data_IF_998296746121
#
_entry.id   IF_998296746121
#
_cell.length_a   1.000
_cell.length_b   1.000
_cell.length_c   1.000
_cell.angle_alpha   90.00
_cell.angle_beta   90.00
_cell.angle_gamma   90.00
#
_symmetry.space_group_name_H-M   'P 1'
#
loop_
_entity.id
_entity.type
_entity.pdbx_description
1 polymer ?
#
# COMPACT_ATOMS: atom_id res chain seq x y z
N UNK A 1 28.86 8.78 -50.35
CA UNK A 1 28.79 8.95 -48.67
C UNK A 1 27.26 9.92 -48.77
N UNK A 2 26.46 9.40 -47.82
CA UNK A 2 25.24 9.73 -47.69
C UNK A 2 25.07 10.02 -45.91
N UNK A 3 25.13 11.90 -45.69
CA UNK A 3 24.90 12.11 -44.61
C UNK A 3 23.79 11.61 -43.88
N UNK A 4 23.86 10.52 -42.73
CA UNK A 4 22.93 10.75 -41.55
C UNK A 4 22.03 11.54 -41.24
N UNK A 5 20.89 12.25 -41.93
CA UNK A 5 19.99 13.35 -40.77
C UNK A 5 20.05 12.67 -39.69
N UNK A 6 20.30 13.02 -38.61
CA UNK A 6 19.90 12.47 -37.20
C UNK A 6 18.83 13.74 -36.89
N UNK A 7 17.68 12.50 -37.00
CA UNK A 7 16.26 13.90 -36.37
C UNK A 7 16.54 13.93 -35.17
N UNK A 8 16.65 15.44 -34.46
CA UNK A 8 16.34 15.65 -33.32
C UNK A 8 14.83 15.73 -33.27
N UNK A 9 14.68 14.91 -31.50
CA UNK A 9 13.19 14.71 -31.17
C UNK A 9 12.68 15.81 -31.05
N UNK A 10 11.49 16.20 -31.63
CA UNK A 10 11.19 17.38 -31.62
C UNK A 10 10.50 17.67 -30.19
N UNK A 11 10.98 18.97 -30.24
CA UNK A 11 10.41 19.21 -28.24
C UNK A 11 9.00 19.69 -28.62
N UNK A 12 7.90 19.64 -29.34
CA UNK A 12 6.86 20.02 -29.25
C UNK A 12 6.18 18.71 -29.18
N UNK A 13 6.66 17.37 -29.51
CA UNK A 13 6.18 16.28 -29.76
C UNK A 13 5.87 15.83 -27.60
N UNK A 14 7.36 16.97 -26.87
CA UNK A 14 7.06 15.88 -25.42
C UNK A 14 6.08 17.29 -24.93
N UNK A 15 5.64 18.21 -25.25
CA UNK A 15 5.13 19.48 -24.22
C UNK A 15 3.77 18.78 -24.76
N UNK A 16 3.39 18.57 -25.82
CA UNK A 16 1.70 17.56 -25.98
C UNK A 16 1.43 16.59 -24.79
N UNK A 17 2.82 15.89 -25.08
CA UNK A 17 2.62 14.59 -24.29
C UNK A 17 2.44 15.06 -22.40
N UNK A 18 3.10 16.02 -22.40
CA UNK A 18 2.91 16.44 -20.74
C UNK A 18 1.67 16.85 -20.38
N UNK A 19 1.11 17.86 -21.27
CA UNK A 19 -0.03 18.30 -21.03
C UNK A 19 -1.58 17.26 -21.35
N UNK A 20 -1.27 16.33 -21.82
CA UNK A 20 -2.03 15.18 -21.99
C UNK A 20 -2.06 14.31 -20.56
N UNK A 21 -0.57 14.20 -20.17
CA UNK A 21 -0.87 13.20 -19.01
C UNK A 21 -0.81 13.65 -17.78
N UNK A 22 -0.95 15.76 -17.96
CA UNK A 22 -2.07 16.19 -16.80
C UNK A 22 -3.49 15.81 -16.49
N UNK A 23 -3.37 16.39 -18.20
CA UNK A 23 -5.18 16.24 -17.89
C UNK A 23 -6.07 14.87 -17.53
N UNK A 24 -4.91 13.48 -17.69
CA UNK A 24 -5.53 12.17 -17.35
C UNK A 24 -5.43 12.30 -16.52
N UNK A 25 -4.18 12.45 -15.59
CA UNK A 25 -4.03 12.71 -14.04
C UNK A 25 -5.32 13.44 -13.37
N UNK A 26 -5.38 14.33 -13.62
CA UNK A 26 -6.72 15.32 -13.37
C UNK A 26 -7.70 14.47 -13.15
N UNK A 27 -8.02 14.11 -14.33
CA UNK A 27 -9.64 13.09 -14.39
C UNK A 27 -8.87 11.59 -13.43
N UNK A 28 -8.28 11.35 -13.40
CA UNK A 28 -8.15 10.10 -12.32
C UNK A 28 -8.35 10.53 -11.13
N UNK A 29 -7.62 11.44 -10.71
CA UNK A 29 -7.73 12.18 -9.33
C UNK A 29 -8.99 12.49 -9.46
N UNK A 30 -9.62 13.23 -9.87
CA UNK A 30 -11.45 13.71 -9.71
C UNK A 30 -12.03 12.12 -9.66
N UNK A 31 -11.74 11.27 -10.42
CA UNK A 31 -12.54 10.25 -9.90
C UNK A 31 -12.01 9.33 -8.45
N UNK A 32 -10.98 9.08 -8.44
CA UNK A 32 -10.41 9.39 -6.97
C UNK A 32 -11.51 9.79 -5.36
N UNK A 33 -10.94 11.06 -5.81
CA UNK A 33 -12.12 11.88 -4.68
C UNK A 33 -13.41 11.51 -5.16
N UNK A 34 -14.08 11.82 -5.77
CA UNK A 34 -15.41 11.46 -5.78
C UNK A 34 -15.47 9.97 -5.09
N UNK A 35 -14.92 8.78 -5.31
CA UNK A 35 -14.83 7.63 -4.45
C UNK A 35 -14.66 7.97 -2.83
N UNK A 36 -13.99 8.38 -2.81
CA UNK A 36 -13.53 8.99 -1.27
C UNK A 36 -14.44 9.58 -0.80
N UNK A 37 -15.22 10.60 -1.84
CA UNK A 37 -16.23 10.94 -1.08
C UNK A 37 -17.71 10.40 -0.78
N UNK A 38 -17.66 9.42 -1.39
CA UNK A 38 -18.24 7.92 -1.41
C UNK A 38 -18.38 7.45 -0.52
N UNK A 39 -17.07 7.27 0.57
CA UNK A 39 -17.42 6.77 1.53
C UNK A 39 -16.16 5.06 0.89
N UNK A 40 -15.53 5.52 0.37
CA UNK A 40 -14.50 4.11 -0.22
C UNK A 40 -13.27 3.95 0.95
N UNK A 41 -13.51 2.68 1.22
CA UNK A 41 -12.38 1.82 2.66
C UNK A 41 -11.37 0.85 1.78
N UNK A 42 -11.62 0.86 0.67
CA UNK A 42 -11.19 -0.28 0.03
C UNK A 42 -10.96 -0.26 -1.59
N UNK A 43 -9.40 -1.13 -1.77
CA UNK A 43 -9.18 -0.77 -3.61
C UNK A 43 -8.83 -1.87 -3.73
N UNK A 44 -9.55 -2.27 -4.89
CA UNK A 44 -9.30 -3.27 -6.45
C UNK A 44 -8.00 -2.69 -6.65
N UNK A 45 -6.84 -3.64 -6.50
CA UNK A 45 -5.91 -3.48 -7.22
C UNK A 45 -6.07 -5.15 -8.64
N UNK A 46 -5.65 -4.32 -9.67
CA UNK A 46 -5.87 -5.46 -11.20
C UNK A 46 -7.15 -5.96 -11.79
N UNK A 47 -8.22 -4.62 -11.84
CA UNK A 47 -9.31 -5.00 -11.73
C UNK A 47 -9.49 -5.82 -13.40
N UNK A 48 -10.75 -6.48 -13.53
CA UNK A 48 -10.50 -7.14 -14.27
C UNK A 48 -9.43 -8.35 -14.78
N UNK A 49 -8.92 -8.99 -14.05
CA UNK A 49 -8.18 -9.72 -14.23
C UNK A 49 -8.32 -11.00 -13.38
N UNK A 50 -7.93 -12.71 -13.20
CA UNK A 50 -7.93 -13.35 -12.58
C UNK A 50 -7.20 -13.09 -10.89
N UNK A 51 -6.35 -12.30 -10.78
CA UNK A 51 -5.88 -11.93 -9.73
C UNK A 51 -6.37 -10.37 -8.69
N UNK A 52 -7.42 -10.63 -9.53
CA UNK A 52 -7.88 -9.36 -8.62
C UNK A 52 -7.54 -9.86 -6.79
N UNK A 53 -7.00 -8.53 -6.35
CA UNK A 53 -7.05 -8.94 -4.65
C UNK A 53 -7.33 -7.24 -3.91
N UNK A 54 -8.03 -7.67 -3.05
CA UNK A 54 -9.05 -6.73 -2.52
C UNK A 54 -7.92 -5.93 -0.97
N UNK A 55 -7.69 -4.97 -0.92
CA UNK A 55 -7.11 -4.28 0.00
C UNK A 55 -7.37 -3.71 0.54
N UNK A 56 -7.53 -2.84 1.74
CA UNK A 56 -7.35 -1.28 2.64
C UNK A 56 -6.67 -0.62 1.95
N UNK A 57 -7.51 0.79 1.83
CA UNK A 57 -6.80 2.03 1.70
C UNK A 57 -5.65 2.17 2.33
N UNK A 58 -5.95 2.28 3.28
CA UNK A 58 -4.36 2.30 3.94
C UNK A 58 -3.54 1.20 3.79
N UNK A 59 -3.19 0.11 2.97
CA UNK A 59 -2.39 -0.95 2.71
C UNK A 59 -0.81 -0.29 1.70
N UNK A 60 0.29 -0.46 2.41
CA UNK A 60 1.00 0.40 1.51
C UNK A 60 1.34 -0.39 0.11
N UNK A 61 0.92 -1.63 -0.43
CA UNK A 61 1.13 -2.11 -2.06
C UNK A 61 -0.01 -0.98 -2.50
N UNK A 62 -0.83 -0.91 -1.71
CA UNK A 62 -2.02 0.43 -2.75
C UNK A 62 -1.50 1.83 -3.13
N UNK A 63 -0.65 2.09 -1.99
CA UNK A 63 0.24 3.46 -1.99
C UNK A 63 0.24 3.85 -3.34
N UNK A 64 1.28 3.16 -4.07
CA UNK A 64 2.06 3.25 -5.30
C UNK A 64 0.83 3.61 -6.65
N UNK A 65 -0.70 3.08 -6.65
CA UNK A 65 -1.53 3.28 -7.46
C UNK A 65 -2.02 4.38 -7.05
N UNK A 66 -2.40 4.69 -5.75
CA UNK A 66 -2.56 6.18 -6.17
C UNK A 66 -1.92 7.57 -6.04
N UNK A 67 -0.08 7.45 -6.33
CA UNK A 67 0.03 8.41 -6.80
C UNK A 67 0.16 8.10 -7.93
N UNK A 68 -0.45 8.91 -8.91
CA UNK A 68 -1.02 8.74 -9.93
C UNK A 68 0.30 9.75 -11.11
N UNK A 69 1.03 11.31 -10.35
CA UNK A 69 2.10 11.59 -11.10
C UNK A 69 3.21 10.65 -10.77
N UNK A 70 3.68 10.00 -10.12
CA UNK A 70 4.67 8.95 -9.63
C UNK A 70 4.13 7.80 -10.86
N UNK A 71 3.08 7.40 -11.15
CA UNK A 71 2.89 6.31 -11.90
C UNK A 71 3.30 6.57 -13.28
N UNK A 72 3.31 7.58 -13.79
CA UNK A 72 3.68 7.87 -14.79
C UNK A 72 5.53 8.41 -15.95
N UNK A 73 5.98 7.23 -15.70
CA UNK A 73 6.98 6.82 -16.07
C UNK A 73 7.19 7.44 -17.28
N UNK A 74 8.80 7.84 -18.24
CA UNK A 74 9.09 8.19 -19.10
C UNK A 74 8.88 6.84 -20.19
N UNK A 75 8.68 5.29 -20.23
CA UNK A 75 8.28 4.29 -20.58
C UNK A 75 6.79 4.61 -20.96
N UNK A 76 5.65 5.12 -19.53
CA UNK A 76 4.09 4.91 -20.50
C UNK A 76 4.36 6.73 -21.06
N UNK A 77 5.00 6.96 -21.06
CA UNK A 77 5.01 8.49 -21.73
C UNK A 77 5.38 8.18 -23.20
N UNK A 78 6.18 7.47 -23.78
CA UNK A 78 6.86 7.10 -25.02
C UNK A 78 5.52 6.30 -25.74
N UNK A 79 4.45 5.05 -24.77
CA UNK A 79 3.48 4.59 -25.15
C UNK A 79 2.27 5.36 -25.50
N UNK A 80 2.19 6.50 -24.54
CA UNK A 80 0.79 7.25 -24.82
C UNK A 80 0.85 8.12 -26.14
N UNK A 81 2.41 8.61 -26.19
CA UNK A 81 3.04 9.39 -27.64
C UNK A 81 2.40 8.47 -28.59
N UNK A 82 2.37 7.18 -28.45
CA UNK A 82 2.22 5.95 -29.51
C UNK A 82 1.17 5.94 -30.08
N UNK A 83 0.10 6.25 -28.63
CA UNK A 83 -1.20 5.39 -28.30
C UNK A 83 -2.29 5.73 -27.53
N UNK A 84 -2.74 7.49 -28.23
CA UNK A 84 -3.33 8.20 -27.03
C UNK A 84 -4.57 7.55 -26.34
N UNK A 85 -4.90 6.43 -26.62
CA UNK A 85 -5.89 5.62 -25.90
C UNK A 85 -5.38 5.12 -24.73
N UNK A 86 -3.93 4.88 -24.49
CA UNK A 86 -3.13 4.38 -23.63
C UNK A 86 -3.70 4.42 -22.36
N UNK A 87 -4.28 3.94 -21.42
CA UNK A 87 -3.93 4.38 -19.66
C UNK A 87 -3.70 3.72 -19.16
N UNK A 88 -2.69 3.96 -18.17
CA UNK A 88 -2.46 3.30 -16.76
C UNK A 88 -3.99 2.40 -15.73
N UNK A 89 -3.81 1.13 -15.71
CA UNK A 89 -5.33 1.02 -14.97
C UNK A 89 -5.15 1.84 -13.43
N UNK A 90 -6.01 2.02 -13.37
CA UNK A 90 -6.78 3.15 -11.83
C UNK A 90 -7.18 1.58 -11.09
N UNK A 91 -7.04 1.69 -9.46
CA UNK A 91 -7.48 0.78 -8.59
C UNK A 91 -8.89 1.52 -8.92
N UNK A 92 -10.25 -0.02 -8.79
CA UNK A 92 -11.27 0.38 -8.01
C UNK A 92 -11.32 0.60 -6.79
N UNK A 93 -11.97 1.62 -6.41
CA UNK A 93 -12.01 2.23 -5.08
C UNK A 93 -14.07 1.59 -4.18
N UNK A 94 -13.73 1.65 -3.59
CA UNK A 94 -15.08 0.44 -2.74
C UNK A 94 -15.28 0.89 -1.60
N UNK A 95 -16.90 1.33 -1.34
CA UNK A 95 -17.46 1.07 -0.22
C UNK A 95 -17.55 0.01 0.91
N UNK A 96 -17.66 -0.45 1.85
CA UNK A 96 -17.76 -1.66 2.38
C UNK A 96 -18.99 -2.38 1.73
N UNK A 97 -20.15 -1.63 1.80
CA UNK A 97 -21.10 -2.47 1.32
C UNK A 97 -21.02 -3.30 -0.21
N UNK A 98 -20.12 -2.04 -1.47
CA UNK A 98 -20.41 -2.49 -2.41
C UNK A 98 -18.62 -3.80 -2.50
N UNK A 99 -18.02 -3.46 -1.80
CA UNK A 99 -17.00 -4.40 -1.27
C UNK A 99 -17.30 -5.72 -1.14
N UNK A 100 -18.10 -5.98 0.16
CA UNK A 100 -19.27 -7.59 0.40
C UNK A 100 -19.90 -7.75 -0.58
N UNK A 101 -20.57 -6.96 -1.65
CA UNK A 101 -21.38 -7.71 -2.67
C UNK A 101 -20.55 -8.45 -3.35
N UNK A 102 -18.94 -8.32 -3.86
CA UNK A 102 -18.56 -8.79 -4.96
C UNK A 102 -17.99 -10.41 -4.62
N UNK A 103 -18.47 -11.10 -4.76
CA UNK A 103 -17.96 -12.40 -4.27
C UNK A 103 -16.89 -13.20 -5.04
N UNK A 104 -16.14 -13.92 -4.46
CA UNK A 104 -15.11 -14.75 -5.27
C UNK A 104 -13.31 -13.88 -5.11
N UNK A 105 -13.81 -12.70 -4.61
CA UNK A 105 -12.70 -12.00 -4.64
C UNK A 105 -11.43 -12.26 -3.66
N UNK A 106 -10.25 -12.09 -3.45
CA UNK A 106 -9.18 -12.56 -2.79
C UNK A 106 -8.51 -11.31 -1.62
N UNK A 107 -8.89 -11.50 -0.38
CA UNK A 107 -8.21 -10.67 0.17
C UNK A 107 -6.66 -10.15 0.17
N UNK A 108 -6.39 -9.26 0.25
CA UNK A 108 -4.96 -9.23 0.58
C UNK A 108 -4.73 -9.86 1.81
N UNK A 109 -3.67 -11.01 1.33
CA UNK A 109 -2.78 -11.22 3.03
C UNK A 109 -1.76 -10.34 3.97
N UNK A 110 -1.89 -8.94 3.27
CA UNK A 110 -0.74 -7.98 4.26
C UNK A 110 -1.74 -7.09 4.95
N UNK A 111 -3.17 -6.74 4.45
CA UNK A 111 -4.03 -5.53 4.87
C UNK A 111 -4.97 -6.19 5.44
N UNK A 112 -4.89 -7.61 4.86
CA UNK A 112 -6.34 -8.47 5.31
C UNK A 112 -8.20 -7.61 5.32
N UNK A 113 -8.09 -7.08 4.58
CA UNK A 113 -9.84 -6.31 4.12
C UNK A 113 -10.81 -6.86 5.13
N UNK A 114 -10.40 -6.70 6.18
CA UNK A 114 -12.41 -6.45 7.52
C UNK A 114 -13.62 -6.39 6.24
N UNK A 115 -14.42 -7.00 5.79
CA UNK A 115 -15.51 -6.35 5.28
C UNK A 115 -16.88 -6.47 6.08
N UNK A 116 -16.12 -7.27 7.12
CA UNK A 116 -17.39 -7.47 7.92
C UNK A 116 -17.97 -6.71 8.98
N UNK A 117 -17.17 -5.59 9.22
CA UNK A 117 -17.17 -4.31 10.15
C UNK A 117 -16.48 -4.87 12.10
N UNK A 118 -16.66 -5.72 12.04
CA UNK A 118 -16.18 -6.02 13.25
C UNK A 118 -15.26 -5.84 13.52
N UNK A 119 -14.86 -5.15 14.89
CA UNK A 119 -13.37 -5.11 15.33
C UNK A 119 -12.56 -6.06 15.05
N UNK A 120 -11.25 -5.87 15.13
CA UNK A 120 -10.39 -6.89 14.56
C UNK A 120 -10.22 -7.71 15.27
N UNK A 121 -10.38 -9.27 14.34
CA UNK A 121 -10.28 -10.61 15.14
C UNK A 121 -9.19 -10.81 15.55
N UNK A 122 -8.53 -11.29 16.62
CA UNK A 122 -7.22 -11.51 17.36
C UNK A 122 -6.15 -12.25 16.53
N UNK A 123 -4.71 -11.75 16.51
CA UNK A 123 -3.73 -12.49 16.84
C UNK A 123 -2.95 -13.65 15.42
N UNK A 124 -2.99 -12.81 14.78
CA UNK A 124 -2.43 -13.63 13.39
C UNK A 124 -0.62 -14.35 14.32
N UNK A 125 -0.79 -15.50 14.91
CA UNK A 125 0.12 -16.13 15.40
C UNK A 125 1.36 -16.71 14.05
N UNK A 126 2.44 -16.24 13.91
CA UNK A 126 3.59 -16.86 13.20
C UNK A 126 4.69 -16.73 13.21
N UNK A 127 5.38 -17.76 13.53
CA UNK A 127 7.16 -17.85 13.84
C UNK A 127 7.78 -16.42 13.86
N UNK A 128 8.81 -15.89 14.39
CA UNK A 128 9.25 -14.63 14.31
C UNK A 128 10.49 -14.65 12.86
N UNK A 129 10.96 -16.13 12.75
CA UNK A 129 11.85 -16.12 10.98
C UNK A 129 10.58 -16.22 9.92
N UNK A 130 9.49 -16.10 10.53
CA UNK A 130 8.09 -15.86 9.29
C UNK A 130 7.99 -14.04 8.86
N UNK A 131 8.11 -13.33 9.68
CA UNK A 131 8.38 -12.13 9.72
C UNK A 131 9.23 -11.88 8.60
N UNK A 132 8.79 -10.57 8.06
CA UNK A 132 8.90 -10.08 6.58
C UNK A 132 8.89 -9.07 6.01
N UNK A 133 9.55 -7.90 5.58
CA UNK A 133 9.02 -6.72 4.97
C UNK A 133 7.82 -6.08 4.97
N UNK A 134 7.07 -6.75 4.39
CA UNK A 134 5.56 -6.94 4.20
C UNK A 134 5.01 -7.05 5.42
N UNK A 135 5.40 -6.86 6.60
CA UNK A 135 4.79 -7.08 8.02
C UNK A 135 4.96 -5.64 8.54
N UNK A 136 6.08 -4.80 8.05
CA UNK A 136 6.47 -3.69 8.47
C UNK A 136 4.83 -2.55 8.51
N UNK A 137 4.45 -2.14 9.75
CA UNK A 137 3.23 -1.12 9.42
C UNK A 137 2.28 -1.83 10.10
N UNK A 138 2.50 -3.43 11.19
CA UNK A 138 1.71 -4.09 11.50
C UNK A 138 1.63 -3.76 13.04
N UNK A 139 0.91 -4.10 13.71
CA UNK A 139 1.39 -3.88 15.36
C UNK A 139 1.52 -5.68 15.83
N UNK A 140 2.53 -5.65 16.57
CA UNK A 140 2.98 -6.62 17.60
C UNK A 140 2.34 -6.72 18.60
N UNK A 141 1.80 -7.58 19.17
CA UNK A 141 1.06 -7.68 20.77
C UNK A 141 1.31 -8.88 21.42
N UNK A 142 1.07 -8.92 22.15
CA UNK A 142 1.19 -10.06 23.49
C UNK A 142 0.30 -11.27 23.00
N UNK A 143 0.37 -12.97 23.62
CA UNK A 143 -0.28 -13.39 24.01
C UNK A 143 -1.97 -13.03 23.95
N UNK A 144 -1.96 -12.15 25.25
CA UNK A 144 -3.00 -11.45 25.53
C UNK A 144 -3.89 -9.92 25.01
N UNK A 145 -2.85 -9.80 23.97
CA UNK A 145 -3.51 -9.19 23.18
C UNK A 145 -3.62 -7.55 23.98
N UNK A 146 -2.10 -7.24 24.16
CA UNK A 146 -1.81 -5.93 24.48
C UNK A 146 -0.84 -5.49 23.34
N UNK A 147 -1.03 -4.03 22.88
CA UNK A 147 0.03 -3.68 21.65
C UNK A 147 1.73 -3.26 22.16
N UNK A 148 2.64 -4.27 21.26
CA UNK A 148 4.03 -4.06 22.18
C UNK A 148 4.38 -2.73 20.96
N UNK A 149 3.56 -2.28 20.19
CA UNK A 149 4.10 -1.08 19.04
C UNK A 149 3.89 -1.97 17.42
N UNK A 150 4.08 -0.98 16.41
CA UNK A 150 3.93 -0.72 15.33
C UNK A 150 5.52 -1.39 14.38
N UNK A 151 5.60 -2.73 13.83
CA UNK A 151 6.54 -3.04 13.21
C UNK A 151 6.95 -1.95 12.12
N UNK A 152 8.57 -1.25 12.52
CA UNK A 152 9.25 -0.64 11.49
C UNK A 152 9.96 -1.38 10.40
N UNK A 153 10.51 -2.37 11.04
CA UNK A 153 11.47 -3.63 10.49
C UNK A 153 11.89 -4.56 11.16
N UNK A 154 12.16 -5.72 10.79
CA UNK A 154 12.52 -6.97 11.22
C UNK A 154 13.79 -7.81 10.41
N UNK A 155 14.78 -7.52 11.16
CA UNK A 155 16.14 -7.95 10.70
C UNK A 155 16.42 -9.54 11.05
N UNK A 156 16.90 -10.75 10.91
CA UNK A 156 17.88 -11.81 11.38
C UNK A 156 19.26 -11.53 11.52
N UNK A 157 19.45 -11.86 12.77
CA UNK A 157 20.72 -11.83 13.91
C UNK A 157 21.28 -12.77 14.42
N UNK A 158 22.78 -12.58 14.54
CA UNK A 158 22.91 -13.52 15.87
C UNK A 158 23.40 -12.95 17.14
N UNK A 159 22.65 -13.13 18.13
CA UNK A 159 23.34 -12.66 19.34
C UNK A 159 24.05 -13.77 20.17
N UNK A 160 24.25 -13.67 21.35
CA UNK A 160 25.33 -14.33 21.73
C UNK A 160 24.49 -13.97 23.89
N UNK A 161 24.41 -15.15 24.46
CA UNK A 161 23.50 -14.69 25.84
C UNK A 161 25.05 -14.28 26.74
N UNK A 162 24.18 -14.66 27.97
CA UNK A 162 25.14 -13.91 28.98
C UNK A 162 25.99 -14.99 29.20
N UNK A 163 26.53 -16.28 28.70
CA UNK A 163 27.80 -16.94 28.65
C UNK A 163 28.36 -16.65 27.45
N UNK A 164 28.05 -15.83 26.39
CA UNK A 164 28.90 -15.50 25.11
C UNK A 164 28.38 -16.87 24.25
N UNK A 165 27.40 -17.92 24.44
CA UNK A 165 27.25 -18.34 23.05
C UNK A 165 26.47 -18.15 22.12
N UNK A 166 26.79 -18.25 20.87
CA UNK A 166 26.37 -17.61 19.33
C UNK A 166 24.94 -18.30 19.52
N UNK A 167 23.73 -17.55 19.04
CA UNK A 167 22.22 -17.93 18.96
C UNK A 167 21.34 -17.26 17.64
N UNK A 168 20.93 -17.62 16.87
CA UNK A 168 19.80 -16.74 16.02
C UNK A 168 19.26 -16.30 16.37
N UNK A 169 18.93 -14.90 16.53
CA UNK A 169 17.83 -13.99 17.25
C UNK A 169 17.12 -13.28 15.68
N UNK A 170 15.96 -12.51 16.14
CA UNK A 170 15.06 -12.27 15.28
C UNK A 170 14.76 -10.79 16.02
N UNK A 171 15.96 -10.00 15.52
CA UNK A 171 15.66 -8.01 15.98
C UNK A 171 14.72 -7.37 15.39
N UNK A 172 13.10 -7.09 16.31
CA UNK A 172 12.32 -6.27 15.22
C UNK A 172 12.18 -4.99 16.00
N UNK A 173 12.56 -3.65 14.68
CA UNK A 173 12.15 -2.69 15.73
C UNK A 173 10.72 -2.27 15.58
N UNK A 174 9.94 -1.78 16.45
CA UNK A 174 8.57 -1.61 16.89
C UNK A 174 8.37 0.25 16.79
N UNK A 175 7.87 1.29 16.45
CA UNK A 175 7.51 2.25 16.85
C UNK A 175 7.77 2.87 18.21
N UNK A 176 7.79 1.55 19.50
CA UNK A 176 7.62 1.69 21.15
C UNK A 176 8.99 1.34 21.38
N UNK A 177 9.36 0.43 20.55
CA UNK A 177 10.85 -0.53 21.50
C UNK A 177 11.56 -1.03 20.36
N UNK A 178 12.65 -1.90 20.47
CA UNK A 178 13.36 -3.02 19.83
C UNK A 178 12.90 -4.31 21.04
N UNK A 179 12.20 -5.55 19.93
CA UNK A 179 12.27 -6.69 20.43
C UNK A 179 13.03 -7.90 20.00
N UNK A 180 13.51 -8.56 20.70
CA UNK A 180 14.07 -10.12 19.95
C UNK A 180 13.42 -11.07 20.05
N UNK A 181 12.95 -11.91 19.50
CA UNK A 181 12.40 -13.22 19.33
C UNK A 181 13.65 -14.20 19.10
N UNK A 182 13.46 -15.31 19.47
CA UNK A 182 13.96 -16.79 19.31
C UNK A 182 13.69 -17.18 17.94
N UNK A 183 14.33 -17.83 16.99
CA UNK A 183 13.60 -17.97 15.18
C UNK A 183 12.04 -18.57 15.46
N UNK A 184 11.96 -19.53 16.01
CA UNK A 184 10.84 -20.17 16.22
C UNK A 184 9.67 -19.75 17.59
N UNK A 185 10.07 -18.67 18.31
CA UNK A 185 8.77 -18.14 19.21
C UNK A 185 7.56 -17.94 18.57
N UNK A 186 7.05 -17.60 18.98
CA UNK A 186 5.31 -17.24 18.39
C UNK A 186 5.43 -15.70 18.40
N UNK A 187 5.11 -14.83 16.96
CA UNK A 187 4.74 -13.40 16.84
C UNK A 187 3.45 -13.33 16.94
N UNK A 188 2.85 -12.02 18.06
CA UNK A 188 1.87 -12.55 17.64
C UNK A 188 1.35 -11.00 16.96
N UNK A 189 0.32 -10.89 16.10
CA UNK A 189 0.01 -9.80 15.44
C UNK A 189 -1.10 -9.45 15.46
N UNK A 190 -1.52 -8.12 15.14
CA UNK A 190 -2.90 -7.19 14.97
C UNK A 190 -3.06 -6.52 13.45
N UNK A 191 -4.10 -6.77 12.95
CA UNK A 191 -4.06 -6.28 11.85
C UNK A 191 -5.23 -4.85 11.48
N UNK A 192 -5.00 -4.28 12.47
CA UNK A 192 -5.56 -2.90 12.75
C UNK A 192 -4.44 -2.06 12.38
N UNK A 193 -4.00 -1.18 11.38
CA UNK A 193 -3.08 0.10 12.17
C UNK A 193 -4.38 0.65 13.42
N UNK A 194 -4.10 0.17 14.48
CA UNK A 194 -4.79 1.46 15.71
C UNK A 194 -3.56 2.55 15.83
N UNK A 195 -2.51 2.40 14.78
CA UNK A 195 -1.75 3.63 15.09
C UNK A 195 -1.90 4.71 14.59
N UNK A 196 -2.09 6.17 15.48
CA UNK A 196 -2.36 7.44 14.86
C UNK A 196 -1.39 7.45 13.48
N UNK A 197 -0.53 6.77 13.26
CA UNK A 197 0.46 6.68 12.06
C UNK A 197 -0.90 6.44 10.39
N UNK A 198 -1.33 5.11 10.63
CA UNK A 198 -2.18 5.03 9.59
C UNK A 198 -3.40 5.39 9.69
N UNK A 199 -3.56 6.81 10.34
CA UNK A 199 -4.77 7.13 10.65
C UNK A 199 -4.10 8.53 9.88
N UNK A 200 -3.23 9.19 10.26
CA UNK A 200 -2.10 9.56 9.57
C UNK A 200 -2.10 9.91 7.72
N UNK A 201 -1.48 8.53 7.79
CA UNK A 201 -1.15 7.91 6.22
C UNK A 201 -2.48 8.03 5.47
N UNK A 202 -4.01 7.75 6.44
CA UNK A 202 -5.19 7.92 5.57
C UNK A 202 -5.64 9.38 5.26
N UNK A 203 -5.55 10.17 6.33
CA UNK A 203 -5.26 11.21 6.32
C UNK A 203 -4.69 11.92 5.32
N UNK A 204 -3.52 11.81 5.13
CA UNK A 204 -2.46 12.40 4.63
C UNK A 204 -2.73 11.64 2.79
N UNK A 205 -3.19 10.89 2.24
CA UNK A 205 -3.62 10.42 1.53
C UNK A 205 -4.67 11.71 1.24
N UNK A 206 -5.82 11.38 2.02
CA UNK A 206 -7.18 12.14 1.73
C UNK A 206 -6.46 13.84 1.62
N UNK A 207 -5.46 14.44 2.07
CA UNK A 207 -4.93 15.72 1.82
C UNK A 207 -4.46 15.94 0.40
N UNK A 208 -3.70 14.99 -0.02
CA UNK A 208 -3.01 14.96 -1.13
C UNK A 208 -3.78 14.61 -2.01
N UNK A 209 -4.86 13.94 -1.48
CA UNK A 209 -5.80 13.98 -3.05
C UNK A 209 -6.81 14.44 -2.83
N UNK A 210 -6.80 16.25 -2.31
CA UNK A 210 -7.43 17.18 -2.17
C UNK A 210 -9.06 16.89 -1.46
N UNK A 211 -9.14 15.58 -1.16
CA UNK A 211 -10.74 15.37 0.07
C UNK A 211 -9.83 15.34 1.68
N UNK A 212 -10.20 16.74 2.01
CA UNK A 212 -10.45 17.14 3.60
C UNK A 212 -11.45 16.42 3.78
N UNK A 213 -11.09 16.01 5.65
CA UNK A 213 -12.89 15.40 5.70
C UNK A 213 -13.11 16.74 5.98
N UNK A 214 -14.33 16.83 5.52
CA UNK A 214 -15.61 17.83 5.30
C UNK A 214 -15.76 17.07 7.20
N UNK A 215 -15.79 18.72 7.84
CA UNK A 215 -16.43 18.33 9.11
C UNK A 215 -17.88 18.40 9.17
N UNK A 216 -18.53 16.91 9.99
CA UNK A 216 -19.55 16.90 10.12
C UNK A 216 -20.34 17.93 10.66
N UNK A 217 -21.81 18.03 10.34
CA UNK A 217 -22.27 19.19 10.77
C UNK A 217 -23.77 18.51 11.49
#
# INVERSE_FOLDING_TARGET
MLTSESAEPQEHDTADVVELVDRIVAEELEALRRAFGEGAEFAITRAGRRDETLHRLECPSVEPHLDRRARWTDEHRRRLAADDTYRIPLPALLTRERAGAISGMRGCKVCWPNLSGTEPRPLKRITARGLRPQHAGRVIATPTGESLGTIIRSTPRRGADLFGVEHDEIEVVTSSRTIRYAPDEDVHLWDLPSDSQAIERKLRLFTQLGSGPSPAA
#
